data_IF_494617057347
#
_entry.id   IF_494617057347
#
_cell.length_a   1.000
_cell.length_b   1.000
_cell.length_c   1.000
_cell.angle_alpha   90.00
_cell.angle_beta   90.00
_cell.angle_gamma   90.00
#
_symmetry.space_group_name_H-M   'P 1'
#
loop_
_entity.id
_entity.type
_entity.pdbx_description
1 polymer ?
#
# COMPACT_ATOMS: atom_id res chain seq x y z
N UNK A 1 59.99 45.96 60.26
CA UNK A 1 60.93 45.35 60.78
C UNK A 1 60.98 44.01 60.32
N UNK A 2 61.90 43.31 59.67
CA UNK A 2 62.79 42.19 59.04
C UNK A 2 61.99 41.61 58.73
N UNK A 3 62.27 40.50 57.34
CA UNK A 3 62.80 39.80 57.10
C UNK A 3 62.72 38.63 57.37
N UNK A 4 62.66 37.31 56.20
CA UNK A 4 63.35 36.77 56.01
C UNK A 4 62.78 35.70 54.65
N UNK A 5 63.66 35.52 53.89
CA UNK A 5 63.31 34.74 52.50
C UNK A 5 63.68 33.60 52.38
N UNK A 6 63.26 32.17 52.47
CA UNK A 6 63.67 31.22 51.93
C UNK A 6 63.38 30.09 50.73
N UNK A 7 64.05 30.61 49.72
CA UNK A 7 63.86 29.94 47.95
C UNK A 7 64.12 28.39 48.45
N UNK A 8 63.36 27.69 48.11
CA UNK A 8 63.80 26.68 47.80
C UNK A 8 63.29 25.53 46.15
N UNK A 9 64.21 25.35 45.50
CA UNK A 9 63.81 24.53 44.43
C UNK A 9 63.95 23.12 44.13
N UNK A 10 62.48 23.30 43.44
CA UNK A 10 62.30 21.71 43.30
C UNK A 10 61.66 21.26 42.12
N UNK A 11 62.99 20.21 41.94
CA UNK A 11 63.09 19.84 40.44
C UNK A 11 61.66 19.27 39.56
N UNK A 12 61.90 19.32 38.21
CA UNK A 12 61.52 18.96 37.12
C UNK A 12 61.29 17.34 36.71
N UNK A 13 60.15 17.00 37.61
CA UNK A 13 60.12 15.37 36.63
C UNK A 13 59.38 15.54 35.55
N UNK A 14 59.67 15.39 34.64
CA UNK A 14 58.77 15.19 33.11
C UNK A 14 58.37 14.16 33.07
N UNK A 15 56.90 13.61 33.37
CA UNK A 15 56.11 12.77 33.29
C UNK A 15 55.60 12.56 31.78
N UNK A 16 55.79 12.00 31.20
CA UNK A 16 55.27 11.45 29.39
C UNK A 16 53.88 11.12 29.46
N UNK A 17 53.04 11.75 29.18
CA UNK A 17 52.04 11.29 29.11
C UNK A 17 51.37 11.00 27.96
N UNK A 18 51.81 9.31 27.10
CA UNK A 18 51.39 9.13 25.96
C UNK A 18 49.76 8.92 26.41
N UNK A 19 49.14 10.10 25.82
CA UNK A 19 47.71 9.63 25.74
C UNK A 19 47.26 8.90 24.07
N UNK A 20 46.99 7.86 24.07
CA UNK A 20 45.70 6.87 23.47
C UNK A 20 44.62 8.04 23.21
N UNK A 21 44.74 8.25 21.82
CA UNK A 21 43.33 8.82 21.24
C UNK A 21 42.78 7.79 20.57
N UNK A 22 41.97 7.27 21.43
CA UNK A 22 41.04 6.26 20.61
C UNK A 22 40.22 7.27 20.19
N UNK A 23 40.10 7.27 18.94
CA UNK A 23 38.98 7.57 17.98
C UNK A 23 37.81 6.31 18.00
N UNK A 24 37.08 6.99 18.75
CA UNK A 24 35.82 6.12 19.12
C UNK A 24 35.13 6.37 17.28
N UNK A 25 35.75 5.07 16.09
CA UNK A 25 34.68 5.02 15.21
C UNK A 25 33.39 4.89 15.59
N UNK A 26 32.23 6.03 15.94
CA UNK A 26 30.85 5.97 16.16
C UNK A 26 30.70 5.41 14.26
N UNK A 27 31.03 4.11 14.67
CA UNK A 27 29.68 3.81 13.19
C UNK A 27 28.31 4.38 13.04
N UNK A 28 27.96 5.19 12.26
CA UNK A 28 26.55 5.25 12.60
C UNK A 28 26.04 4.04 11.79
N UNK A 29 25.29 2.95 12.81
CA UNK A 29 24.84 2.12 11.90
C UNK A 29 23.40 3.11 11.55
N UNK A 30 23.54 2.68 9.75
CA UNK A 30 22.53 3.17 8.68
C UNK A 30 21.64 2.73 9.27
N UNK A 31 20.35 2.81 10.02
CA UNK A 31 18.98 2.18 9.97
C UNK A 31 18.84 1.67 8.67
N UNK A 32 18.70 0.46 8.30
CA UNK A 32 18.30 -0.37 7.77
C UNK A 32 17.16 -0.07 7.04
N UNK A 33 16.71 0.63 7.62
CA UNK A 33 14.77 0.34 7.40
C UNK A 33 14.69 0.83 5.80
N UNK A 34 13.45 0.07 5.45
CA UNK A 34 13.14 0.61 3.80
C UNK A 34 12.68 2.12 3.99
N UNK A 35 13.10 2.77 3.02
CA UNK A 35 13.08 4.11 2.37
C UNK A 35 12.18 4.42 1.37
N UNK A 36 11.64 5.49 1.15
CA UNK A 36 11.43 6.25 -0.13
C UNK A 36 12.50 5.98 -1.02
N UNK A 37 13.62 6.36 -0.82
CA UNK A 37 14.93 6.70 -1.89
C UNK A 37 15.23 5.02 -2.04
N UNK A 38 15.07 4.69 -0.84
CA UNK A 38 15.54 3.06 -0.66
C UNK A 38 14.73 2.32 -2.35
N UNK A 39 13.86 2.30 -1.96
CA UNK A 39 12.50 1.71 -3.05
C UNK A 39 12.86 2.45 -4.62
N UNK A 40 13.08 3.74 -4.71
CA UNK A 40 13.38 4.26 -5.70
C UNK A 40 14.41 3.92 -6.47
N UNK A 41 15.64 3.70 -5.40
CA UNK A 41 16.64 2.46 -6.28
C UNK A 41 17.19 1.50 -6.70
N UNK A 42 15.93 0.59 -6.23
CA UNK A 42 15.86 -0.64 -6.32
C UNK A 42 14.78 -1.24 -7.19
N UNK A 43 13.53 -0.12 -7.52
CA UNK A 43 12.21 -0.87 -8.17
C UNK A 43 11.61 0.61 -8.67
N UNK A 44 12.30 1.83 -8.89
CA UNK A 44 11.92 2.85 -10.14
C UNK A 44 12.77 2.90 -10.87
N UNK A 45 12.35 2.54 -12.14
CA UNK A 45 13.13 2.78 -13.49
C UNK A 45 13.63 4.69 -13.62
N UNK A 46 14.25 4.54 -14.24
CA UNK A 46 14.91 6.22 -14.50
C UNK A 46 13.99 6.74 -15.65
N UNK A 47 12.94 6.06 -16.54
CA UNK A 47 11.49 6.39 -16.99
C UNK A 47 10.54 6.63 -16.34
N UNK A 48 10.49 5.75 -14.91
CA UNK A 48 8.71 6.30 -14.34
C UNK A 48 8.44 5.10 -14.24
N UNK A 49 9.11 3.56 -14.54
CA UNK A 49 8.59 2.36 -14.70
C UNK A 49 8.73 1.82 -13.44
N UNK A 50 7.62 1.20 -12.62
CA UNK A 50 7.70 0.78 -11.49
C UNK A 50 8.01 -0.66 -11.50
N UNK A 51 8.82 -1.57 -11.19
CA UNK A 51 9.52 -2.96 -11.54
C UNK A 51 9.08 -3.71 -10.39
N UNK A 52 8.28 -4.87 -10.83
CA UNK A 52 7.74 -5.62 -9.70
C UNK A 52 8.98 -7.02 -10.44
N UNK A 53 9.56 -6.79 -9.23
CA UNK A 53 11.27 -7.70 -9.05
C UNK A 53 10.68 -9.37 -8.51
N UNK A 54 9.11 -9.76 -8.00
CA UNK A 54 9.17 -10.87 -8.05
C UNK A 54 8.04 -11.46 -8.63
N UNK A 55 7.84 -10.66 -9.76
CA UNK A 55 6.92 -11.78 -10.81
C UNK A 55 7.50 -11.29 -12.39
N UNK A 56 8.87 -11.16 -12.68
CA UNK A 56 9.48 -11.27 -14.04
C UNK A 56 9.57 -9.94 -14.39
N UNK A 57 9.67 -8.85 -13.48
CA UNK A 57 9.73 -7.70 -13.85
C UNK A 57 8.81 -6.75 -14.62
N UNK A 58 7.43 -7.33 -14.58
CA UNK A 58 6.44 -6.86 -15.11
C UNK A 58 5.76 -5.58 -14.47
N UNK A 59 5.05 -4.39 -14.83
CA UNK A 59 4.57 -3.50 -14.35
C UNK A 59 3.30 -3.67 -14.20
N UNK A 60 2.74 -2.93 -13.18
CA UNK A 60 1.05 -3.06 -12.89
C UNK A 60 0.72 -1.52 -12.91
N UNK A 61 -0.58 -1.68 -13.18
CA UNK A 61 -1.37 -0.01 -12.67
C UNK A 61 -1.29 0.11 -11.38
N UNK A 62 -1.34 -0.77 -10.71
CA UNK A 62 -1.33 -0.88 -8.94
C UNK A 62 -0.35 -0.37 -8.74
N UNK A 63 0.85 -1.00 -8.91
CA UNK A 63 2.04 -0.60 -8.53
C UNK A 63 2.91 0.87 -8.95
N UNK A 64 2.20 1.57 -10.03
CA UNK A 64 2.25 2.92 -10.35
C UNK A 64 1.49 3.84 -9.36
N UNK A 65 0.31 3.61 -9.48
CA UNK A 65 -0.67 4.09 -8.37
C UNK A 65 0.42 4.36 -7.09
N UNK A 66 0.86 3.19 -6.53
CA UNK A 66 1.40 2.97 -4.87
C UNK A 66 2.68 4.00 -5.07
N UNK A 67 3.55 4.15 -6.17
CA UNK A 67 4.44 4.90 -6.28
C UNK A 67 4.36 5.99 -6.56
N UNK A 68 3.53 6.56 -7.14
CA UNK A 68 2.44 8.07 -6.98
C UNK A 68 2.29 8.62 -5.76
N UNK A 69 1.40 7.67 -4.79
CA UNK A 69 1.26 8.01 -3.44
C UNK A 69 2.42 7.87 -2.88
N UNK A 70 3.30 7.62 -2.63
CA UNK A 70 4.39 7.48 -2.23
C UNK A 70 5.32 8.28 -2.52
N UNK A 71 5.43 8.94 -3.69
CA UNK A 71 6.50 10.22 -4.50
C UNK A 71 5.50 11.59 -3.33
N UNK A 72 4.34 11.60 -3.41
CA UNK A 72 3.49 12.72 -2.64
C UNK A 72 3.87 12.98 -1.16
N UNK A 73 3.91 11.40 -0.59
CA UNK A 73 3.53 11.15 0.62
C UNK A 73 5.20 12.05 1.25
N UNK A 74 6.34 11.58 0.48
CA UNK A 74 7.63 11.75 0.43
C UNK A 74 7.89 13.32 -0.21
N UNK A 75 6.83 14.57 -0.73
CA UNK A 75 6.70 15.65 -1.43
C UNK A 75 8.25 15.63 -2.71
N UNK A 76 8.00 14.58 -3.18
CA UNK A 76 9.16 14.18 -4.61
C UNK A 76 8.39 14.18 -5.45
N UNK A 77 7.87 15.35 -6.63
CA UNK A 77 7.26 16.03 -7.35
C UNK A 77 7.85 15.28 -9.05
N UNK A 78 9.13 14.87 -8.57
CA UNK A 78 10.25 14.98 -9.88
C UNK A 78 9.81 13.41 -10.46
N UNK A 79 9.96 13.10 -8.92
CA UNK A 79 9.37 10.77 -9.03
C UNK A 79 8.35 10.90 -9.61
N UNK A 80 7.46 11.57 -9.05
CA UNK A 80 5.94 11.41 -9.27
C UNK A 80 5.22 11.64 -10.80
N UNK A 81 5.90 13.12 -11.12
CA UNK A 81 5.95 13.50 -12.72
C UNK A 81 6.47 12.21 -13.69
N UNK A 82 7.48 11.76 -13.72
CA UNK A 82 8.11 10.98 -14.41
C UNK A 82 7.32 9.01 -14.47
N UNK A 83 6.84 8.85 -13.11
CA UNK A 83 6.08 7.87 -13.08
C UNK A 83 4.77 8.02 -14.04
N UNK A 84 3.98 8.87 -13.27
CA UNK A 84 2.41 9.81 -14.04
C UNK A 84 2.79 9.58 -15.51
N UNK A 85 3.70 10.24 -16.11
CA UNK A 85 4.05 10.60 -17.63
C UNK A 85 4.09 9.27 -17.79
N UNK A 86 5.40 8.02 -17.93
CA UNK A 86 5.44 6.59 -18.42
C UNK A 86 3.64 5.50 -18.05
N UNK A 87 2.96 5.99 -16.91
CA UNK A 87 1.68 5.59 -16.63
C UNK A 87 0.74 5.64 -17.63
N UNK A 88 0.63 7.26 -18.27
CA UNK A 88 -0.07 7.98 -19.10
C UNK A 88 0.16 7.66 -20.90
N UNK A 89 1.35 7.37 -21.10
CA UNK A 89 2.27 7.03 -22.34
C UNK A 89 2.05 5.71 -22.40
N UNK A 90 2.26 4.93 -21.39
CA UNK A 90 2.37 2.74 -21.67
C UNK A 90 1.06 2.49 -21.48
N UNK A 91 0.24 2.51 -20.56
CA UNK A 91 -0.60 2.51 -19.87
C UNK A 91 -2.32 3.16 -20.33
N UNK A 92 -2.11 4.20 -20.66
CA UNK A 92 -3.20 4.69 -20.77
C UNK A 92 -4.20 3.97 -21.85
N UNK A 93 -5.62 3.30 -21.48
CA UNK A 93 -6.33 3.00 -22.84
C UNK A 93 -6.68 4.18 -24.05
N UNK A 94 -7.08 3.95 -24.76
CA UNK A 94 -7.35 4.67 -25.70
C UNK A 94 -9.12 4.84 -25.92
N UNK A 95 -9.80 3.72 -25.58
CA UNK A 95 -11.59 4.17 -25.26
C UNK A 95 -12.00 4.71 -23.86
N UNK A 96 -11.14 4.20 -23.11
CA UNK A 96 -11.90 5.08 -21.24
C UNK A 96 -10.72 5.75 -21.53
N UNK A 97 -10.93 6.43 -19.49
CA UNK A 97 -10.15 7.08 -19.24
C UNK A 97 -9.34 6.28 -18.10
N UNK A 98 -9.35 5.14 -17.95
CA UNK A 98 -8.62 4.16 -17.40
C UNK A 98 -6.96 3.35 -17.80
N UNK A 99 -6.43 2.70 -17.23
CA UNK A 99 -5.50 1.88 -17.18
C UNK A 99 -5.24 0.62 -17.54
N UNK A 100 -4.74 0.52 -18.72
CA UNK A 100 -4.13 -1.17 -19.09
C UNK A 100 -3.74 -1.47 -17.53
N UNK A 101 -4.11 -2.83 -17.09
CA UNK A 101 -3.08 -3.13 -15.53
C UNK A 101 -1.59 -3.73 -15.59
N UNK A 102 -1.45 -4.01 -17.08
CA UNK A 102 -0.03 -4.99 -16.71
C UNK A 102 0.56 -4.78 -18.17
N UNK A 103 2.49 -4.38 -18.11
CA UNK A 103 2.91 -3.83 -18.96
C UNK A 103 4.11 -5.45 -18.64
N UNK A 104 4.23 -6.08 -19.67
CA UNK A 104 5.10 -7.61 -19.50
C UNK A 104 6.46 -7.06 -20.52
N UNK A 105 7.81 -6.61 -20.32
CA UNK A 105 8.17 -6.21 -21.26
C UNK A 105 9.38 -7.56 -22.02
N UNK A 106 8.56 -8.69 -21.35
CA UNK A 106 8.92 -9.88 -22.32
C UNK A 106 7.68 -9.84 -23.49
N UNK A 107 6.67 -9.09 -23.92
CA UNK A 107 6.00 -9.19 -24.53
C UNK A 107 5.81 -8.59 -25.89
N UNK A 108 5.10 -9.00 -26.82
CA UNK A 108 4.93 -8.09 -28.07
C UNK A 108 4.09 -8.29 -28.37
N UNK A 109 2.97 -7.15 -28.64
CA UNK A 109 3.30 -5.64 -27.93
C UNK A 109 3.34 -5.76 -26.11
N UNK A 110 3.94 -5.12 -25.94
CA UNK A 110 4.47 -4.94 -23.99
C UNK A 110 2.81 -5.54 -23.04
N UNK A 111 2.16 -4.34 -23.83
CA UNK A 111 0.67 -4.44 -22.92
C UNK A 111 -0.07 -5.31 -24.09
N UNK A 112 -0.71 -6.41 -23.84
CA UNK A 112 -0.82 -7.45 -24.82
C UNK A 112 -2.77 -7.42 -23.96
N UNK A 113 -2.94 -7.28 -22.97
CA UNK A 113 -4.23 -7.27 -22.28
C UNK A 113 -4.25 -5.69 -22.16
N UNK A 114 -6.20 -5.13 -22.58
CA UNK A 114 -5.93 -4.25 -22.60
C UNK A 114 -6.89 -3.54 -21.20
N UNK A 115 -7.26 -4.70 -21.02
CA UNK A 115 -8.20 -4.43 -19.50
C UNK A 115 -7.71 -3.45 -18.51
N UNK A 116 -8.89 -3.21 -17.53
CA UNK A 116 -8.04 -2.33 -16.95
C UNK A 116 -8.03 -3.42 -15.16
N UNK A 117 -7.43 -3.02 -14.11
CA UNK A 117 -7.45 -3.32 -12.77
C UNK A 117 -8.19 -2.17 -11.63
N UNK A 118 -9.18 -1.92 -11.30
CA UNK A 118 -9.77 -0.57 -10.83
C UNK A 118 -9.32 -0.52 -9.62
N UNK A 119 -8.46 -1.61 -9.14
CA UNK A 119 -7.04 -0.58 -7.90
C UNK A 119 -6.81 0.16 -8.43
N UNK A 120 -6.13 -0.07 -9.29
CA UNK A 120 -4.56 0.42 -9.91
C UNK A 120 -5.58 2.25 -10.20
N UNK A 121 -6.47 2.18 -11.10
CA UNK A 121 -7.10 3.10 -11.84
C UNK A 121 -7.57 4.45 -10.52
N UNK A 122 -7.96 3.47 -9.28
CA UNK A 122 -8.31 4.42 -7.47
C UNK A 122 -6.83 4.95 -7.27
N UNK A 123 -5.96 3.86 -7.28
CA UNK A 123 -4.62 4.54 -6.56
C UNK A 123 -3.98 5.89 -7.32
N UNK A 124 -4.37 5.39 -8.74
CA UNK A 124 -3.41 6.83 -9.54
C UNK A 124 -4.58 8.17 -9.97
N UNK A 125 -5.61 7.87 -9.86
CA UNK A 125 -6.86 8.94 -9.32
C UNK A 125 -6.67 10.11 -7.85
N UNK A 126 -6.51 8.98 -6.87
CA UNK A 126 -6.25 9.68 -5.86
C UNK A 126 -4.97 9.90 -5.52
N UNK A 127 -3.60 9.51 -5.95
CA UNK A 127 -2.13 10.16 -5.66
C UNK A 127 -2.64 11.36 -6.99
N UNK A 128 -3.04 11.63 -7.88
CA UNK A 128 -3.47 12.55 -8.46
C UNK A 128 -4.22 14.21 -7.57
N UNK A 129 -5.34 13.28 -7.27
CA UNK A 129 -6.10 14.83 -6.43
C UNK A 129 -5.24 14.99 -4.97
N UNK A 130 -4.26 14.46 -4.63
CA UNK A 130 -2.83 14.59 -3.37
C UNK A 130 -2.27 15.54 -4.48
N UNK A 131 -1.38 14.91 -5.18
CA UNK A 131 -0.47 15.77 -5.82
C UNK A 131 -1.36 17.37 -6.42
N UNK A 132 -2.96 17.35 -6.81
CA UNK A 132 -3.11 18.74 -7.32
C UNK A 132 -3.01 19.32 -5.85
N UNK A 133 -3.71 19.14 -4.36
CA UNK A 133 -3.25 19.75 -3.60
C UNK A 133 -2.19 20.09 -3.18
N UNK A 134 -1.39 19.04 -2.79
CA UNK A 134 0.23 19.78 -2.74
C UNK A 134 1.40 20.48 -3.57
N UNK A 135 1.03 20.59 -4.72
CA UNK A 135 1.48 21.30 -5.32
C UNK A 135 0.40 22.23 -6.20
N UNK A 136 -0.38 22.47 -6.12
CA UNK A 136 -1.61 23.27 -6.63
C UNK A 136 -1.39 23.34 -7.87
N UNK A 137 -1.53 22.11 -8.47
CA UNK A 137 -1.38 21.71 -10.18
C UNK A 137 -2.69 21.47 -10.48
N UNK A 138 -3.35 22.54 -10.55
CA UNK A 138 -4.71 22.01 -11.76
C UNK A 138 -4.53 21.14 -12.38
N UNK A 139 -3.51 20.62 -13.32
CA UNK A 139 -3.91 19.79 -14.30
C UNK A 139 -3.87 18.17 -13.77
N UNK A 140 -3.26 18.04 -12.42
CA UNK A 140 -3.36 16.65 -11.63
C UNK A 140 -4.88 16.60 -11.18
N UNK A 141 -5.47 17.94 -10.55
CA UNK A 141 -7.18 17.60 -10.78
C UNK A 141 -8.24 17.34 -11.35
N UNK A 142 -7.86 17.94 -12.34
CA UNK A 142 -8.12 17.63 -14.21
C UNK A 142 -8.16 16.39 -14.39
N UNK A 143 -6.87 15.51 -14.21
CA UNK A 143 -6.71 14.14 -14.19
C UNK A 143 -7.45 12.96 -14.00
N UNK A 144 -7.22 13.55 -12.63
CA UNK A 144 -7.83 13.21 -11.04
C UNK A 144 -9.52 12.67 -11.15
N UNK A 145 -9.87 13.95 -11.80
CA UNK A 145 -11.55 14.12 -11.85
C UNK A 145 -12.35 13.18 -13.07
N UNK A 146 -11.31 13.23 -14.40
CA UNK A 146 -11.58 12.10 -15.35
C UNK A 146 -11.55 10.97 -14.93
N UNK A 147 -10.62 10.13 -14.54
CA UNK A 147 -10.22 8.72 -13.97
C UNK A 147 -11.69 8.78 -13.05
N UNK A 148 -11.89 9.47 -12.07
CA UNK A 148 -12.96 9.09 -11.55
C UNK A 148 -14.21 8.95 -11.82
N UNK A 149 -14.70 10.18 -12.76
CA UNK A 149 -15.67 10.10 -13.51
C UNK A 149 -15.67 8.81 -14.55
N UNK A 150 -15.06 8.25 -15.10
CA UNK A 150 -14.91 7.19 -15.50
C UNK A 150 -15.06 5.87 -15.44
N UNK A 151 -14.42 5.56 -13.46
CA UNK A 151 -14.54 4.53 -12.60
C UNK A 151 -16.16 4.32 -12.24
N UNK A 152 -17.06 6.00 -11.73
CA UNK A 152 -17.90 6.06 -11.61
C UNK A 152 -19.12 5.22 -11.93
N UNK A 153 -18.56 5.59 -13.79
CA UNK A 153 -19.46 5.26 -14.94
C UNK A 153 -19.46 3.35 -15.08
N UNK A 154 -18.04 3.19 -15.70
CA UNK A 154 -17.57 1.98 -16.16
C UNK A 154 -17.59 1.20 -15.00
N UNK A 155 -17.46 0.81 -13.96
CA UNK A 155 -16.85 -0.01 -12.98
C UNK A 155 -17.58 -0.03 -12.13
N UNK A 156 -18.66 0.81 -11.56
CA UNK A 156 -19.93 0.73 -10.64
C UNK A 156 -21.20 -0.02 -10.97
N UNK A 157 -21.66 -0.39 -10.58
CA UNK A 157 -23.00 -1.35 -10.55
C UNK A 157 -23.64 -1.71 -9.16
N UNK A 158 -25.09 -1.79 -9.54
CA UNK A 158 -26.14 -2.34 -8.38
C UNK A 158 -26.38 -4.03 -8.88
N UNK A 159 -25.89 -4.39 -7.62
CA UNK A 159 -25.85 -6.36 -7.51
C UNK A 159 -26.59 -6.36 -6.25
N UNK A 160 -27.76 -7.29 -6.54
CA UNK A 160 -28.44 -7.97 -5.03
C UNK A 160 -28.66 -6.11 -4.01
N UNK A 161 -28.50 -5.75 -4.19
CA UNK A 161 -28.78 -4.45 -3.02
C UNK A 161 -27.15 -4.31 -2.46
N UNK A 162 -26.36 -4.56 -2.94
CA UNK A 162 -25.17 -3.76 -3.31
C UNK A 162 -24.90 -2.89 -4.47
N UNK A 163 -24.26 -1.63 -4.00
CA UNK A 163 -23.54 -0.62 -4.56
C UNK A 163 -21.98 -1.68 -4.91
N UNK A 164 -21.46 -2.30 -6.06
CA UNK A 164 -19.84 -2.87 -6.13
C UNK A 164 -19.07 -2.29 -7.16
N UNK A 165 -18.07 -2.16 -6.84
CA UNK A 165 -17.06 -2.29 -7.94
C UNK A 165 -16.19 -3.26 -8.77
N UNK A 166 -16.31 -3.13 -9.78
CA UNK A 166 -16.20 -4.44 -10.53
C UNK A 166 -14.50 -4.17 -10.88
N UNK A 167 -13.98 -5.64 -10.60
CA UNK A 167 -12.30 -5.41 -10.69
C UNK A 167 -11.41 -4.62 -11.91
N UNK A 168 -12.79 -4.68 -12.83
CA UNK A 168 -12.52 -4.00 -14.60
C UNK A 168 -13.18 -4.29 -15.04
N UNK A 169 -13.55 -3.49 -16.53
CA UNK A 169 -14.69 -3.75 -17.87
C UNK A 169 -14.68 -4.59 -17.97
N UNK A 170 -14.23 -5.49 -18.32
CA UNK A 170 -14.23 -6.88 -19.00
C UNK A 170 -13.81 -8.13 -17.78
N UNK A 171 -15.02 -9.46 -18.63
CA UNK A 171 -14.47 -10.51 -17.68
C UNK A 171 -15.11 -10.76 -16.16
N UNK A 172 -15.49 -9.83 -15.67
CA UNK A 172 -16.08 -9.98 -14.28
C UNK A 172 -18.03 -10.11 -14.14
N UNK A 173 -18.37 -10.16 -15.50
CA UNK A 173 -19.48 -10.06 -15.26
C UNK A 173 -20.37 -11.09 -15.97
N UNK A 174 -21.18 -12.21 -15.40
CA UNK A 174 -21.53 -13.09 -16.12
C UNK A 174 -22.94 -12.78 -16.33
N UNK A 175 -23.63 -13.44 -16.33
CA UNK A 175 -25.65 -13.98 -16.91
C UNK A 175 -26.39 -13.37 -15.47
N UNK A 176 -25.66 -14.11 -14.48
CA UNK A 176 -26.53 -14.22 -12.91
C UNK A 176 -25.62 -13.75 -11.85
N UNK A 177 -24.21 -13.14 -12.23
CA UNK A 177 -23.21 -13.05 -11.09
C UNK A 177 -22.03 -11.97 -11.44
N UNK A 178 -21.77 -11.09 -10.37
CA UNK A 178 -20.23 -10.58 -10.84
C UNK A 178 -19.05 -11.34 -9.98
N UNK A 179 -17.83 -11.26 -10.50
CA UNK A 179 -16.97 -12.04 -9.82
C UNK A 179 -16.04 -10.31 -9.35
N UNK A 180 -16.18 -10.37 -7.93
CA UNK A 180 -15.39 -9.12 -7.21
C UNK A 180 -14.31 -9.54 -6.39
N UNK A 181 -13.19 -8.10 -6.33
CA UNK A 181 -11.76 -8.51 -5.65
C UNK A 181 -12.26 -7.32 -4.32
N UNK A 182 -12.44 -7.74 -3.57
CA UNK A 182 -12.54 -6.90 -1.72
C UNK A 182 -11.39 -5.59 -2.06
N UNK A 183 -10.31 -5.91 -1.88
CA UNK A 183 -9.10 -5.60 -1.86
C UNK A 183 -9.15 -4.17 -2.65
N UNK A 184 -9.34 -4.32 -3.92
CA UNK A 184 -9.58 -3.13 -4.86
C UNK A 184 -10.37 -2.14 -4.33
N UNK A 185 -11.45 -2.22 -3.53
CA UNK A 185 -11.69 -1.19 -2.49
C UNK A 185 -11.07 -0.50 -1.58
N UNK A 186 -10.37 0.68 -2.45
CA UNK A 186 -9.11 1.26 -1.51
C UNK A 186 -10.03 2.44 -0.83
N UNK A 187 -10.40 2.19 0.59
CA UNK A 187 -11.38 2.84 1.26
C UNK A 187 -10.74 4.15 1.67
N UNK A 188 -9.31 4.82 1.19
CA UNK A 188 -8.82 6.55 2.05
C UNK A 188 -9.68 7.07 0.28
N UNK A 189 -9.35 6.81 -1.18
CA UNK A 189 -9.61 6.99 -1.93
C UNK A 189 -11.29 7.44 -2.20
N UNK A 190 -12.10 6.26 -1.93
CA UNK A 190 -13.45 6.42 -2.01
C UNK A 190 -13.75 7.49 -0.94
N UNK A 191 -13.28 7.84 0.45
CA UNK A 191 -13.40 8.74 1.30
C UNK A 191 -13.42 9.91 0.66
N UNK A 192 -12.17 10.20 0.54
CA UNK A 192 -11.96 11.38 -0.30
C UNK A 192 -13.10 12.19 -1.39
N UNK A 193 -12.71 10.95 -2.50
CA UNK A 193 -13.98 11.31 -3.44
C UNK A 193 -15.64 11.33 -2.67
N UNK A 194 -15.87 11.15 -1.85
CA UNK A 194 -16.99 11.35 -1.17
C UNK A 194 -16.98 12.58 -0.98
N UNK A 195 -16.23 13.27 -0.68
CA UNK A 195 -16.02 14.57 0.18
C UNK A 195 -16.23 15.49 -1.68
N UNK A 196 -15.18 15.00 -2.21
CA UNK A 196 -15.36 16.20 -3.70
C UNK A 196 -16.24 15.98 -4.38
N UNK A 197 -17.23 14.64 -4.36
CA UNK A 197 -18.02 14.20 -5.52
C UNK A 197 -19.10 13.51 -4.59
N UNK A 198 -20.03 14.46 -3.60
CA UNK A 198 -20.94 13.87 -2.83
C UNK A 198 -22.47 12.99 -3.39
N UNK A 199 -22.33 13.82 -4.96
CA UNK A 199 -23.74 12.94 -5.53
C UNK A 199 -23.30 11.48 -6.81
N UNK A 200 -21.97 11.31 -6.17
CA UNK A 200 -21.11 10.13 -6.11
C UNK A 200 -21.14 9.24 -5.76
N UNK A 201 -21.04 7.59 -6.52
CA UNK A 201 -21.15 6.52 -5.80
C UNK A 201 -20.21 5.98 -4.61
N UNK A 202 -19.57 6.90 -4.35
CA UNK A 202 -18.24 7.00 -3.24
C UNK A 202 -18.60 6.34 -1.87
N UNK A 203 -19.44 6.83 -1.53
CA UNK A 203 -20.47 6.81 -0.17
C UNK A 203 -21.11 5.85 0.07
N UNK A 204 -21.73 5.29 -1.23
CA UNK A 204 -22.47 3.89 -0.89
C UNK A 204 -21.29 2.85 -1.51
N UNK A 205 -20.39 2.43 -2.17
CA UNK A 205 -19.06 1.95 -2.24
C UNK A 205 -18.40 1.28 -1.35
N UNK A 206 -18.15 2.77 0.01
CA UNK A 206 -18.08 2.54 1.22
C UNK A 206 -18.77 1.62 2.71
N UNK A 207 -19.98 1.80 2.46
CA UNK A 207 -20.65 1.27 2.86
C UNK A 207 -21.23 0.06 2.67
N UNK A 208 -21.93 -0.12 1.25
CA UNK A 208 -21.85 -1.47 0.73
C UNK A 208 -20.82 -2.34 0.79
N UNK A 209 -19.28 -1.97 0.23
CA UNK A 209 -17.87 -2.92 0.60
C UNK A 209 -18.05 -2.81 2.52
N UNK A 210 -18.33 -2.47 3.68
CA UNK A 210 -17.77 -2.75 4.95
C UNK A 210 -19.10 -4.14 4.84
N UNK A 211 -20.40 -3.49 4.64
CA UNK A 211 -21.74 -4.81 4.57
C UNK A 211 -21.04 -6.41 4.11
N UNK A 212 -20.81 -6.16 2.66
CA UNK A 212 -20.22 -6.81 1.70
C UNK A 212 -18.94 -7.76 2.46
N UNK A 213 -18.04 -7.01 3.27
CA UNK A 213 -17.31 -7.57 3.96
C UNK A 213 -17.59 -8.61 4.90
N UNK A 214 -18.28 -8.01 5.87
CA UNK A 214 -19.38 -8.62 7.02
C UNK A 214 -19.79 -10.06 6.32
N UNK A 215 -20.55 -9.54 5.52
CA UNK A 215 -21.65 -10.92 4.74
C UNK A 215 -21.03 -11.66 4.25
N UNK A 216 -19.74 -11.77 3.70
CA UNK A 216 -19.03 -12.73 2.32
C UNK A 216 -17.74 -12.49 3.44
N UNK A 217 -17.75 -13.46 4.34
CA UNK A 217 -16.41 -14.47 5.56
C UNK A 217 -16.65 -15.90 5.40
N UNK A 218 -15.69 -16.68 5.04
CA UNK A 218 -15.81 -18.06 5.14
C UNK A 218 -14.88 -18.66 5.92
N UNK A 219 -15.06 -20.16 6.19
CA UNK A 219 -14.34 -21.03 6.80
C UNK A 219 -14.28 -20.92 8.53
N UNK A 220 -13.72 -21.56 9.14
CA UNK A 220 -13.75 -21.45 10.26
C UNK A 220 -13.66 -20.24 11.18
N UNK A 221 -12.28 -18.94 10.56
CA UNK A 221 -11.82 -18.09 11.04
C UNK A 221 -12.64 -16.74 10.08
N UNK A 222 -14.13 -17.00 9.52
CA UNK A 222 -15.06 -16.27 9.27
C UNK A 222 -13.71 -15.43 8.13
N UNK A 223 -13.12 -15.90 7.28
CA UNK A 223 -11.95 -14.72 6.45
C UNK A 223 -12.47 -14.56 5.09
N UNK A 224 -12.27 -12.96 4.55
CA UNK A 224 -12.98 -12.90 2.99
C UNK A 224 -12.06 -13.79 2.38
N UNK A 225 -12.19 -14.10 1.03
CA UNK A 225 -11.53 -14.08 0.26
C UNK A 225 -10.81 -12.96 -1.20
N UNK A 226 -9.42 -13.97 -1.70
CA UNK A 226 -8.86 -12.74 -3.27
C UNK A 226 -9.63 -12.87 -3.85
N UNK A 227 -10.97 -13.54 -4.03
CA UNK A 227 -11.81 -13.29 -5.57
C UNK A 227 -12.65 -14.17 -5.21
N UNK A 228 -14.04 -13.32 -4.46
CA UNK A 228 -15.64 -13.08 -4.19
C UNK A 228 -16.45 -13.49 -5.65
N UNK A 229 -17.52 -14.28 -5.66
CA UNK A 229 -18.78 -14.36 -6.57
C UNK A 229 -20.10 -13.84 -5.80
N UNK A 230 -20.36 -12.94 -6.08
CA UNK A 230 -21.90 -12.63 -6.10
C UNK A 230 -22.97 -12.55 -6.85
N UNK A 231 -23.75 -13.23 -6.58
CA UNK A 231 -24.92 -13.77 -7.35
C UNK A 231 -26.33 -12.50 -7.26
N UNK A 232 -26.81 -12.60 -8.32
CA UNK A 232 -27.88 -11.41 -8.35
C UNK A 232 -29.40 -11.82 -7.51
N UNK A 233 -29.39 -13.25 -7.05
CA UNK A 233 -29.92 -13.89 -5.85
C UNK A 233 -29.58 -13.20 -4.47
N UNK A 234 -28.10 -12.90 -3.93
CA UNK A 234 -27.75 -12.06 -2.72
C UNK A 234 -26.95 -13.46 -2.53
N UNK A 235 -26.39 -14.46 -2.93
CA UNK A 235 -25.54 -15.23 -2.88
C UNK A 235 -24.04 -15.16 -2.80
N UNK A 236 -23.22 -15.18 -1.78
CA UNK A 236 -21.60 -15.00 -1.71
C UNK A 236 -20.89 -16.17 -1.55
N UNK A 237 -20.22 -16.61 -2.30
CA UNK A 237 -19.03 -17.57 -2.27
C UNK A 237 -18.01 -17.42 -3.02
N UNK A 238 -16.73 -17.60 -2.71
CA UNK A 238 -15.40 -18.10 -3.14
C UNK A 238 -15.38 -18.01 -4.82
N UNK A 239 -15.19 -17.10 -5.60
CA UNK A 239 -14.96 -17.07 -7.24
C UNK A 239 -14.52 -19.12 -7.49
N UNK A 240 -15.16 -19.59 -8.34
CA UNK A 240 -14.92 -20.95 -8.93
C UNK A 240 -13.69 -20.34 -9.79
N UNK A 241 -13.29 -19.35 -10.12
CA UNK A 241 -12.27 -18.88 -11.12
C UNK A 241 -10.82 -18.33 -10.64
N UNK A 242 -10.95 -19.08 -9.66
CA UNK A 242 -10.45 -18.18 -8.57
C UNK A 242 -9.80 -19.06 -7.57
N UNK A 243 -8.62 -19.34 -6.41
CA UNK A 243 -8.25 -20.69 -5.76
C UNK A 243 -8.74 -19.64 -4.74
N UNK A 244 -9.72 -20.66 -3.59
CA UNK A 244 -10.33 -20.15 -2.84
C UNK A 244 -10.10 -19.88 -1.07
N UNK A 245 -9.15 -18.62 -1.18
CA UNK A 245 -8.28 -18.56 -0.08
C UNK A 245 -8.48 -16.96 0.20
N UNK A 246 -8.14 -16.56 1.29
CA UNK A 246 -7.60 -15.47 2.05
C UNK A 246 -6.00 -15.73 1.98
N UNK A 247 -5.30 -14.98 0.74
CA UNK A 247 -3.87 -14.66 0.36
C UNK A 247 -3.51 -13.31 -0.30
N UNK A 248 -2.72 -13.33 -1.49
CA UNK A 248 -2.15 -12.09 -1.81
C UNK A 248 -2.62 -11.05 -2.22
N UNK A 249 -4.29 -10.87 -2.77
CA UNK A 249 -5.37 -10.13 -2.52
C UNK A 249 -5.81 -9.57 -1.33
N UNK A 250 -6.51 -10.31 -0.59
CA UNK A 250 -7.62 -9.92 0.79
C UNK A 250 -6.67 -9.35 1.73
N UNK A 251 -5.03 -9.74 1.94
CA UNK A 251 -4.00 -9.32 2.84
C UNK A 251 -3.81 -7.78 2.93
N UNK A 252 -4.62 -7.28 1.62
CA UNK A 252 -4.34 -5.54 1.67
C UNK A 252 -6.16 -4.97 2.03
N UNK A 253 -6.84 -5.65 2.94
CA UNK A 253 -8.44 -5.35 2.93
C UNK A 253 -8.43 -4.55 4.35
N UNK A 254 -7.25 -5.32 5.26
CA UNK A 254 -7.15 -4.77 6.64
C UNK A 254 -5.88 -3.13 6.43
N UNK A 255 -5.15 -3.91 5.92
CA UNK A 255 -4.23 -2.15 5.46
C UNK A 255 -5.33 -0.97 4.89
N UNK A 256 -6.26 -0.62 4.09
CA UNK A 256 -6.87 0.30 3.50
C UNK A 256 -8.57 0.85 4.30
N UNK A 257 -8.80 -0.66 5.34
CA UNK A 257 -9.24 -0.38 6.09
C UNK A 257 -8.99 0.46 7.50
N UNK A 258 -8.08 0.09 7.74
CA UNK A 258 -7.18 0.93 8.65
C UNK A 258 -7.32 2.33 8.58
N UNK A 259 -6.23 2.24 7.50
CA UNK A 259 -5.79 3.80 6.54
C UNK A 259 -7.04 4.29 6.61
N UNK A 260 -7.96 4.03 6.42
CA UNK A 260 -9.74 5.22 6.46
C UNK A 260 -10.24 5.12 7.62
N UNK A 261 -9.49 4.68 9.00
CA UNK A 261 -10.24 4.85 10.53
C UNK A 261 -11.64 3.34 10.67
N UNK A 262 -11.49 2.47 9.76
CA UNK A 262 -12.11 1.61 9.92
C UNK A 262 -11.60 -0.01 10.45
N UNK A 263 -10.41 0.49 10.92
CA UNK A 263 -9.37 -0.34 11.76
C UNK A 263 -10.14 -1.37 12.74
N UNK A 264 -10.68 -1.10 13.65
CA UNK A 264 -11.99 -1.30 14.14
C UNK A 264 -13.11 -1.94 14.36
N UNK A 265 -13.31 -2.39 12.45
CA UNK A 265 -14.43 -3.19 12.31
C UNK A 265 -14.26 -4.58 12.56
N UNK A 266 -15.43 -4.84 12.75
CA UNK A 266 -15.76 -6.90 13.39
C UNK A 266 -15.52 -7.50 11.93
N UNK A 267 -15.46 -7.17 11.32
CA UNK A 267 -15.14 -8.13 9.77
C UNK A 267 -13.60 -8.12 9.72
N UNK A 268 -12.62 -7.42 10.42
CA UNK A 268 -11.40 -7.81 10.24
C UNK A 268 -11.02 -8.89 11.49
N UNK A 269 -11.90 -9.32 12.62
CA UNK A 269 -11.57 -10.20 13.80
C UNK A 269 -10.94 -11.64 13.59
N UNK A 270 -11.52 -12.40 12.34
CA UNK A 270 -10.91 -13.17 11.44
C UNK A 270 -9.70 -12.84 10.94
N UNK A 271 -9.37 -11.73 10.63
CA UNK A 271 -7.87 -11.76 10.22
C UNK A 271 -7.06 -11.46 11.29
N UNK A 272 -7.25 -10.92 12.14
CA UNK A 272 -6.59 -10.73 13.50
C UNK A 272 -6.34 -12.14 13.93
N UNK A 273 -7.43 -12.95 13.84
CA UNK A 273 -7.30 -14.35 14.67
C UNK A 273 -6.08 -15.26 14.24
N UNK A 274 -5.90 -15.13 12.10
CA UNK A 274 -5.47 -16.70 11.55
C UNK A 274 -3.77 -15.36 11.82
N UNK A 275 -3.50 -14.21 11.64
CA UNK A 275 -2.49 -13.46 12.40
C UNK A 275 -1.69 -13.62 13.49
N UNK A 276 -2.53 -13.96 14.37
CA UNK A 276 -2.05 -14.26 15.61
C UNK A 276 -0.61 -14.83 15.75
N UNK A 277 -0.09 -15.39 14.92
CA UNK A 277 1.32 -16.21 14.81
C UNK A 277 2.49 -14.90 14.38
N UNK A 278 1.80 -13.87 14.30
CA UNK A 278 2.90 -12.68 14.28
C UNK A 278 3.53 -13.16 12.40
N UNK A 279 4.84 -12.58 12.56
CA UNK A 279 5.49 -12.85 11.37
C UNK A 279 5.85 -14.71 10.75
N UNK A 280 5.52 -15.63 12.09
CA UNK A 280 5.22 -17.01 11.96
C UNK A 280 3.88 -17.18 11.34
N UNK A 281 3.26 -16.26 10.83
CA UNK A 281 1.58 -16.44 10.53
C UNK A 281 1.77 -17.26 8.68
N UNK A 282 1.32 -18.40 8.47
CA UNK A 282 1.59 -18.41 6.71
C UNK A 282 1.06 -17.56 6.11
N UNK A 283 1.42 -17.67 5.19
CA UNK A 283 1.47 -15.95 3.65
C UNK A 283 0.07 -16.73 3.38
N UNK A 284 -0.85 -17.62 3.16
CA UNK A 284 -2.39 -17.74 2.83
C UNK A 284 -2.85 -18.94 3.14
N UNK A 285 -3.99 -18.66 3.36
CA UNK A 285 -5.52 -19.89 3.94
C UNK A 285 -6.28 -20.36 2.87
N UNK A 286 -6.55 -22.02 2.62
CA UNK A 286 -7.35 -22.17 1.71
C UNK A 286 -8.55 -21.57 2.77
N UNK A 287 -9.88 -21.08 2.61
CA UNK A 287 -11.32 -21.13 3.37
C UNK A 287 -11.52 -22.00 3.54
N UNK A 288 -11.98 -23.51 2.29
CA UNK A 288 -12.99 -24.45 2.26
C UNK A 288 -12.20 -25.49 3.18
N UNK A 289 -11.00 -25.50 3.21
CA UNK A 289 -10.56 -27.34 3.87
C UNK A 289 -9.18 -26.89 4.51
N UNK A 290 -9.06 -25.55 4.53
CA UNK A 290 -7.85 -25.06 6.22
C UNK A 290 -6.36 -25.20 5.65
N UNK A 291 -6.59 -25.57 4.43
CA UNK A 291 -4.84 -25.86 3.82
C UNK A 291 -4.15 -24.26 4.29
N UNK A 292 -2.81 -24.14 4.27
CA UNK A 292 -1.88 -23.49 4.59
C UNK A 292 -1.16 -23.27 3.86
N UNK A 293 -0.35 -22.51 3.82
CA UNK A 293 1.64 -21.63 2.94
C UNK A 293 1.96 -23.04 4.04
N UNK A 294 3.21 -23.33 3.36
CA UNK A 294 4.41 -23.38 3.71
C UNK A 294 5.51 -22.49 4.14
N UNK A 295 5.15 -21.47 3.87
CA UNK A 295 6.23 -20.20 4.33
C UNK A 295 5.33 -19.55 4.83
N UNK A 296 5.61 -18.16 5.50
CA UNK A 296 5.27 -17.00 6.20
C UNK A 296 4.89 -16.28 5.46
N UNK A 297 4.17 -15.13 5.96
CA UNK A 297 4.04 -13.82 5.72
C UNK A 297 5.36 -12.89 5.35
N UNK A 298 5.12 -12.63 4.18
CA UNK A 298 6.09 -11.04 4.09
C UNK A 298 6.20 -10.01 5.63
N UNK A 299 7.16 -8.96 5.54
CA UNK A 299 7.31 -8.43 6.53
C UNK A 299 6.58 -7.11 6.02
N UNK A 300 6.27 -6.96 4.61
CA UNK A 300 4.83 -5.86 4.15
C UNK A 300 3.69 -6.50 4.63
N UNK A 301 3.11 -7.66 4.13
CA UNK A 301 2.16 -8.14 5.77
C UNK A 301 2.11 -7.97 6.86
N UNK A 302 3.55 -8.56 7.40
CA UNK A 302 3.99 -8.15 9.12
C UNK A 302 3.36 -6.33 9.40
N UNK A 303 4.22 -5.38 8.61
CA UNK A 303 3.70 -4.10 8.82
C UNK A 303 1.84 -3.84 9.15
N UNK A 304 0.92 -5.08 7.90
CA UNK A 304 -0.30 -4.74 8.27
C UNK A 304 -0.38 -5.15 9.58
N UNK A 305 -0.16 -6.04 10.22
CA UNK A 305 -0.68 -6.84 11.72
C UNK A 305 0.03 -5.49 12.72
N UNK A 306 0.99 -4.73 12.27
CA UNK A 306 1.37 -4.05 13.75
C UNK A 306 0.32 -3.04 13.71
N UNK A 307 0.00 -2.13 12.20
CA UNK A 307 -0.86 -0.89 11.59
C UNK A 307 -2.19 -1.46 12.51
N UNK A 308 -2.70 -2.88 12.18
CA UNK A 308 -4.09 -3.31 13.05
C UNK A 308 -3.79 -3.51 14.70
N UNK A 309 -2.61 -3.72 14.69
CA UNK A 309 -2.59 -3.72 16.30
C UNK A 309 -2.41 -2.48 17.12
N UNK A 310 -2.16 -1.21 16.28
CA UNK A 310 -2.11 0.38 16.75
C UNK A 310 -0.39 0.42 17.50
N UNK A 311 0.16 -0.35 16.60
CA UNK A 311 1.96 -0.64 16.81
C UNK A 311 2.28 0.91 16.37
N UNK A 312 2.89 1.78 17.26
CA UNK A 312 3.67 3.08 16.86
C UNK A 312 5.22 2.77 16.07
N UNK A 313 5.71 1.06 15.83
CA UNK A 313 6.71 1.13 15.42
C UNK A 313 6.09 0.28 14.20
N UNK A 314 5.65 0.49 13.07
CA UNK A 314 5.24 -0.35 11.78
C UNK A 314 6.38 -0.90 11.31
N UNK A 315 6.48 -2.07 11.40
CA UNK A 315 7.59 -3.22 11.06
C UNK A 315 9.02 -2.34 11.15
N UNK A 316 9.78 -1.82 12.11
CA UNK A 316 10.44 -1.28 12.48
C UNK A 316 11.78 -2.29 12.50
N UNK A 317 12.27 -3.18 11.72
CA UNK A 317 13.14 -3.96 11.18
C UNK A 317 13.39 -4.97 10.00
N UNK A 318 12.57 -4.35 9.18
CA UNK A 318 12.07 -4.91 7.96
C UNK A 318 13.72 -4.30 6.83
N UNK A 319 14.62 -5.26 6.16
CA UNK A 319 15.65 -4.90 5.45
C UNK A 319 15.09 -4.93 4.05
N UNK A 320 14.96 -3.75 3.04
CA UNK A 320 15.26 -3.62 1.43
C UNK A 320 15.97 -4.89 0.93
N UNK A 321 17.05 -5.40 1.06
CA UNK A 321 17.31 -6.33 0.84
C UNK A 321 16.87 -7.77 0.83
N UNK A 322 16.13 -7.79 1.41
CA UNK A 322 15.16 -9.04 1.88
C UNK A 322 14.03 -9.24 1.63
N UNK A 323 13.14 -7.75 0.83
CA UNK A 323 12.08 -7.82 0.57
C UNK A 323 12.19 -7.78 -1.28
N UNK A 324 10.99 -8.22 -1.80
CA UNK A 324 10.69 -7.88 -3.18
C UNK A 324 9.97 -6.53 -3.53
N UNK A 325 8.92 -6.26 -4.29
CA UNK A 325 8.69 -4.91 -4.52
C UNK A 325 7.40 -5.17 -3.81
N UNK A 326 6.46 -6.41 -3.77
CA UNK A 326 4.97 -6.31 -3.36
C UNK A 326 5.60 -5.98 -1.71
N UNK A 327 5.52 -6.51 -1.04
CA UNK A 327 6.32 -6.64 0.33
C UNK A 327 6.84 -4.78 0.93
N UNK A 328 8.05 -4.55 -0.07
CA UNK A 328 8.29 -3.36 -0.03
C UNK A 328 7.22 -2.13 -0.14
N UNK A 329 5.73 -2.08 -0.48
CA UNK A 329 5.47 -1.76 -1.15
C UNK A 329 4.14 -1.08 -0.13
N UNK A 330 3.60 -2.75 0.89
CA UNK A 330 2.83 -3.05 1.05
C UNK A 330 3.40 -2.22 3.00
N UNK A 331 4.78 -2.21 3.11
CA UNK A 331 5.73 -1.59 4.16
C UNK A 331 5.47 -0.19 4.25
N UNK A 332 5.99 0.71 2.76
CA UNK A 332 6.25 1.66 3.05
C UNK A 332 4.46 2.16 3.26
N UNK A 333 3.60 1.92 2.77
CA UNK A 333 2.56 2.30 2.53
C UNK A 333 1.54 1.96 4.13
N UNK A 334 1.72 0.42 4.66
CA UNK A 334 1.26 0.89 5.85
C UNK A 334 1.94 2.03 7.15
N UNK A 335 3.24 2.24 7.02
CA UNK A 335 3.88 3.48 7.61
C UNK A 335 3.41 4.32 7.42
N UNK A 336 2.73 4.81 5.84
CA UNK A 336 1.71 6.11 5.88
C UNK A 336 0.88 5.89 6.04
N UNK A 337 -0.46 5.08 6.11
CA UNK A 337 -1.28 4.72 6.77
C UNK A 337 -1.20 5.06 8.52
N UNK A 338 0.17 4.91 8.85
CA UNK A 338 0.30 4.67 10.56
C UNK A 338 0.63 5.95 10.64
N UNK A 339 1.15 7.35 9.93
CA UNK A 339 1.61 8.42 10.23
C UNK A 339 0.57 9.20 10.14
N UNK A 340 -0.57 9.17 8.99
CA UNK A 340 -1.92 9.57 8.63
C UNK A 340 -3.23 9.36 10.18
N UNK A 341 -2.72 8.49 10.74
CA UNK A 341 -3.81 7.84 12.17
C UNK A 341 -3.34 8.83 12.88
N UNK A 342 -1.89 9.23 13.55
CA UNK A 342 -1.21 9.57 14.32
C UNK A 342 -2.11 10.65 14.48
N UNK A 343 -3.25 11.58 15.39
CA UNK A 343 -3.55 13.09 15.79
C UNK A 343 -2.44 13.43 15.13
N UNK A 344 -2.37 14.81 14.49
CA UNK A 344 -1.55 15.99 14.47
C UNK A 344 -1.35 16.79 15.51
N UNK A 345 -0.38 16.53 16.03
CA UNK A 345 0.04 17.12 16.81
C UNK A 345 0.02 18.66 17.11
N UNK A 346 -0.59 19.51 17.31
CA UNK A 346 -0.73 20.66 16.85
C UNK A 346 0.98 21.80 17.41
N UNK A 347 1.94 20.91 16.75
CA UNK A 347 2.96 21.38 17.56
C UNK A 347 4.18 22.03 16.35
N UNK A 348 3.52 22.39 15.09
CA UNK A 348 4.44 23.07 13.90
C UNK A 348 3.43 23.46 13.23
N UNK A 349 2.86 25.14 13.35
CA UNK A 349 2.30 25.80 12.26
C UNK A 349 2.63 26.64 12.74
#
# INVERSE_FOLDING_TARGET
MTLMTTTRSCKFLMCSLLGCLFLGLAGCAESNIVTWEQYKERFLSSDGRVIDTGNRNVSHSEGQGWAMILAVANNDRNSFDRVWQWTRETLARNDLRLFSWRYDPADTPPVRDPNNASDGDLFIAWALALAAEQWQDRNYSIASEAIRNEIANSLVQEVSGYTVLLPGVYGFVGEDFVDLNLSYWFMPALRDFAIVDPDGPWQRLISDGRRLLEDARFGELRLPVDWLRLYSNGIAEPSPNFPPRFGFDAVRIPLYFAWANFGADEALQGIAEFWRGGAAAPAWINVENGEVADYPVSNGVVAIQDLLAGDEDVSGTARLEDEDYYSASLLLLSRLAAEEQLPVSFAHR
#
